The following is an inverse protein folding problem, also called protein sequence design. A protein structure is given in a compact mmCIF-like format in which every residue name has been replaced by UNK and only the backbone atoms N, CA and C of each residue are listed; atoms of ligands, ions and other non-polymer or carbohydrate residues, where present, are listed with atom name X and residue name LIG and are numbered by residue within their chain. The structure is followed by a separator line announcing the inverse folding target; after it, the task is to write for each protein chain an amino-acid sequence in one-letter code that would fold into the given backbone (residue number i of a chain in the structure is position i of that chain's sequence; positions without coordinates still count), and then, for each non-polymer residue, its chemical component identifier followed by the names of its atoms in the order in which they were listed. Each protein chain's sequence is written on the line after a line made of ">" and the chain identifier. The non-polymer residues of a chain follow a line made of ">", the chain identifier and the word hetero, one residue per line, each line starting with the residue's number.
data_IF_408427152288
#
_entry.id   IF_408427152288
#
_cell.length_a   1.000
_cell.length_b   1.000
_cell.length_c   1.000
_cell.angle_alpha   90.00
_cell.angle_beta   90.00
_cell.angle_gamma   90.00
#
_symmetry.space_group_name_H-M   'P 1'
#
loop_
_entity.id
_entity.type
_entity.pdbx_description
1 polymer ?
#
# COMPACT_ATOMS: atom_id res chain seq x y z
N UNK A 1 4.58 0.06 -29.75
CA UNK A 1 5.04 0.44 -28.33
C UNK A 1 5.81 -0.91 -27.38
N UNK A 2 6.75 -0.81 -26.98
CA UNK A 2 8.07 -1.81 -26.58
C UNK A 2 8.01 -1.48 -25.22
N UNK A 3 6.85 -2.32 -24.51
CA UNK A 3 6.65 -2.78 -23.22
C UNK A 3 7.78 -3.01 -22.36
N UNK A 4 8.66 -3.79 -23.44
CA UNK A 4 10.18 -4.60 -23.06
C UNK A 4 11.10 -3.79 -22.09
N UNK A 5 11.07 -2.66 -22.89
CA UNK A 5 12.39 -1.67 -22.36
C UNK A 5 11.93 -1.06 -21.05
N UNK A 6 11.09 -0.17 -20.50
CA UNK A 6 10.51 -0.06 -19.17
C UNK A 6 11.01 -1.44 -18.38
N UNK A 7 10.62 -2.24 -18.57
CA UNK A 7 10.25 -3.46 -17.82
C UNK A 7 12.17 -4.22 -18.00
N UNK A 8 12.40 -3.93 -18.83
CA UNK A 8 14.19 -4.38 -18.51
C UNK A 8 15.30 -3.29 -17.80
N UNK A 9 14.60 -1.84 -17.73
CA UNK A 9 15.15 -1.16 -16.99
C UNK A 9 14.94 -1.82 -15.49
N UNK A 10 13.89 -1.76 -15.43
CA UNK A 10 13.27 -2.34 -14.02
C UNK A 10 14.01 -3.81 -13.21
N UNK A 11 13.69 -4.63 -14.50
CA UNK A 11 14.66 -6.00 -13.87
C UNK A 11 16.53 -5.54 -13.55
N UNK A 12 16.71 -4.80 -14.04
CA UNK A 12 18.58 -4.33 -13.51
C UNK A 12 18.63 -3.93 -12.11
N UNK A 13 17.54 -2.68 -11.95
CA UNK A 13 16.94 -2.82 -10.81
C UNK A 13 16.61 -2.33 -9.25
N UNK A 14 15.95 -3.86 -9.56
CA UNK A 14 15.35 -4.76 -8.19
C UNK A 14 15.04 -6.11 -8.84
N UNK A 15 15.40 -7.12 -7.69
CA UNK A 15 15.08 -8.57 -7.97
C UNK A 15 13.71 -8.73 -7.83
N UNK A 16 13.24 -8.29 -7.44
CA UNK A 16 11.59 -8.40 -7.45
C UNK A 16 10.66 -7.31 -8.20
N UNK A 17 9.61 -8.45 -8.99
CA UNK A 17 8.32 -8.45 -9.80
C UNK A 17 8.06 -7.30 -9.14
N UNK A 18 6.82 -6.51 -9.60
CA UNK A 18 5.40 -5.91 -9.52
C UNK A 18 4.52 -7.07 -9.47
N UNK A 19 3.99 -6.96 -8.22
CA UNK A 19 2.70 -8.08 -8.50
C UNK A 19 1.62 -8.22 -9.26
N UNK A 20 1.08 -8.79 -10.38
CA UNK A 20 -0.41 -8.84 -10.92
C UNK A 20 -1.21 -10.04 -10.23
N UNK A 21 -2.09 -9.59 -9.39
CA UNK A 21 -2.91 -10.05 -8.10
C UNK A 21 -4.08 -10.27 -9.02
N UNK A 22 -4.86 -11.79 -9.22
CA UNK A 22 -6.38 -11.73 -9.83
C UNK A 22 -7.28 -10.88 -9.23
N UNK A 23 -8.22 -10.59 -9.90
CA UNK A 23 -9.31 -9.99 -8.98
C UNK A 23 -10.40 -10.18 -8.49
N UNK A 24 -9.77 -11.91 -7.70
CA UNK A 24 -10.61 -12.41 -6.73
C UNK A 24 -9.99 -12.95 -5.58
N UNK A 25 -9.14 -11.89 -5.03
CA UNK A 25 -8.49 -12.16 -4.14
C UNK A 25 -8.23 -10.94 -3.22
N UNK A 26 -9.15 -10.84 -1.70
CA UNK A 26 -9.60 -10.12 -0.89
C UNK A 26 -7.46 -9.25 -0.62
N UNK A 27 -8.13 -8.02 -0.44
CA UNK A 27 -7.25 -7.18 0.05
C UNK A 27 -6.16 -7.04 -1.37
N UNK A 28 -6.25 -7.10 -2.50
CA UNK A 28 -5.05 -7.23 -3.90
C UNK A 28 -4.65 -5.86 -3.58
N UNK A 29 -5.34 -4.60 -3.55
CA UNK A 29 -4.90 -3.20 -3.22
C UNK A 29 -3.90 -3.10 -2.54
N UNK A 30 -4.46 -3.46 -1.18
CA UNK A 30 -3.41 -3.66 -0.07
C UNK A 30 -1.61 -4.30 0.08
N UNK A 31 -2.21 -5.66 -0.89
CA UNK A 31 -0.68 -6.55 -1.43
C UNK A 31 0.04 -5.40 -2.02
N UNK A 32 -0.54 -5.26 -3.41
CA UNK A 32 0.23 -4.18 -4.42
C UNK A 32 0.70 -3.05 -4.04
N UNK A 33 -0.08 -2.22 -2.90
CA UNK A 33 1.00 -1.50 -2.02
C UNK A 33 2.58 -1.49 -0.99
N UNK A 34 2.00 -2.97 -0.64
CA UNK A 34 2.93 -3.75 0.36
C UNK A 34 4.38 -3.67 -0.66
N UNK A 35 3.82 -4.24 -1.68
CA UNK A 35 5.11 -4.72 -2.76
C UNK A 35 5.68 -3.41 -3.25
N UNK A 36 4.84 -2.33 -3.95
CA UNK A 36 5.25 -1.44 -4.28
C UNK A 36 6.14 -0.78 -3.27
N UNK A 37 5.92 -0.39 -1.75
CA UNK A 37 7.32 -0.31 -0.93
C UNK A 37 8.10 -0.37 -1.19
N UNK A 38 8.29 -1.98 -1.07
CA UNK A 38 9.56 -2.58 -0.99
C UNK A 38 10.55 -2.73 -1.90
N UNK A 39 10.13 -1.74 -2.77
CA UNK A 39 10.61 -1.90 -4.30
C UNK A 39 10.80 -0.41 -4.66
N UNK A 40 10.50 0.81 -3.62
CA UNK A 40 10.62 2.15 -3.88
C UNK A 40 11.74 2.59 -4.03
N UNK A 41 12.82 1.90 -3.39
CA UNK A 41 14.47 2.21 -3.72
C UNK A 41 14.81 2.30 -5.56
N UNK A 42 14.46 1.01 -5.86
CA UNK A 42 14.58 0.45 -7.19
C UNK A 42 13.55 1.42 -8.43
N UNK A 43 12.44 1.62 -7.78
CA UNK A 43 11.67 2.72 -8.67
C UNK A 43 12.56 4.27 -8.56
N UNK A 44 13.23 4.54 -7.79
CA UNK A 44 13.38 5.88 -7.60
C UNK A 44 15.03 5.89 -8.73
N UNK A 45 15.93 4.86 -8.37
CA UNK A 45 17.10 4.64 -9.06
C UNK A 45 16.53 4.27 -10.88
N UNK A 46 15.40 3.78 -10.83
CA UNK A 46 14.74 3.74 -12.27
C UNK A 46 14.15 4.96 -12.84
N UNK A 47 13.71 5.29 -12.35
CA UNK A 47 13.21 7.33 -12.69
C UNK A 47 14.13 8.18 -13.27
N UNK A 48 15.44 8.45 -12.26
CA UNK A 48 16.70 8.92 -12.44
C UNK A 48 17.49 8.85 -13.60
N UNK A 49 17.75 7.28 -13.87
CA UNK A 49 18.59 6.64 -14.67
C UNK A 49 18.87 7.18 -16.30
N UNK A 50 19.57 7.30 -16.79
CA UNK A 50 19.63 8.20 -18.52
C UNK A 50 18.69 7.02 -19.18
N UNK A 51 18.84 5.77 -19.00
CA UNK A 51 17.74 4.65 -19.86
C UNK A 51 16.76 5.40 -19.98
N UNK A 52 15.90 5.89 -18.32
CA UNK A 52 14.77 6.60 -18.49
C UNK A 52 14.32 7.56 -19.08
N UNK A 53 15.51 8.26 -19.46
CA UNK A 53 15.57 9.68 -19.62
C UNK A 53 15.33 9.72 -21.38
N UNK A 54 16.07 8.70 -21.88
CA UNK A 54 16.00 8.69 -23.28
C UNK A 54 14.83 7.56 -23.88
N UNK A 55 13.94 7.20 -22.73
CA UNK A 55 12.83 6.41 -23.14
C UNK A 55 11.42 7.41 -23.29
N UNK A 56 11.65 8.66 -22.63
CA UNK A 56 10.82 9.88 -22.60
C UNK A 56 10.11 10.21 -24.06
N UNK A 57 10.99 10.33 -25.08
CA UNK A 57 10.68 9.82 -26.49
C UNK A 57 9.18 10.07 -27.16
N UNK A 58 8.59 8.55 -26.37
CA UNK A 58 7.23 8.47 -26.74
C UNK A 58 6.11 8.62 -25.85
N UNK A 59 6.32 9.21 -24.89
CA UNK A 59 5.23 9.65 -23.95
C UNK A 59 5.59 10.56 -22.57
N UNK A 60 5.82 11.45 -23.08
CA UNK A 60 6.79 12.56 -21.89
C UNK A 60 5.87 13.01 -20.99
N UNK A 61 4.46 13.23 -21.23
CA UNK A 61 3.40 13.05 -20.07
C UNK A 61 3.58 12.38 -18.89
N UNK A 62 3.08 10.93 -18.83
CA UNK A 62 2.86 10.20 -18.56
C UNK A 62 4.27 9.45 -17.83
N UNK A 63 5.68 9.47 -18.25
CA UNK A 63 6.60 9.49 -17.98
C UNK A 63 7.16 10.33 -16.83
N UNK A 64 6.90 11.98 -17.03
CA UNK A 64 6.89 13.08 -15.86
C UNK A 64 6.25 12.52 -14.91
N UNK A 65 4.64 12.40 -14.68
CA UNK A 65 4.06 12.47 -13.99
C UNK A 65 4.06 11.12 -12.68
N UNK A 66 4.75 10.02 -13.51
CA UNK A 66 5.46 8.71 -13.02
C UNK A 66 6.59 9.32 -12.17
N UNK A 67 7.77 10.10 -12.41
CA UNK A 67 8.80 10.31 -11.99
C UNK A 67 8.29 11.05 -11.06
N UNK A 68 7.30 11.98 -11.42
CA UNK A 68 7.02 12.57 -9.87
C UNK A 68 6.30 12.52 -8.32
N UNK A 69 5.55 11.14 -9.04
CA UNK A 69 5.05 10.49 -7.99
C UNK A 69 5.87 9.70 -7.25
N UNK A 70 7.17 8.90 -7.91
CA UNK A 70 7.90 8.26 -7.55
C UNK A 70 9.41 8.86 -6.59
N UNK A 71 9.28 10.17 -7.27
CA UNK A 71 10.14 11.09 -5.77
C UNK A 71 9.90 11.90 -5.31
N UNK A 72 7.88 12.07 -4.89
CA UNK A 72 7.47 12.73 -3.80
C UNK A 72 7.77 11.89 -2.76
N UNK A 73 8.42 12.35 -1.32
CA UNK A 73 8.01 11.71 -0.38
C UNK A 73 6.85 11.72 0.31
N UNK A 74 5.95 13.01 0.21
CA UNK A 74 4.81 13.50 0.58
C UNK A 74 3.32 12.23 0.27
N UNK A 75 4.25 11.77 -1.04
CA UNK A 75 3.26 10.73 -1.10
C UNK A 75 3.37 9.10 -0.91
N UNK A 76 5.02 9.19 -0.32
CA UNK A 76 5.40 7.66 -0.21
C UNK A 76 4.98 7.62 1.16
N UNK A 77 4.45 8.90 2.01
CA UNK A 77 4.18 8.87 3.66
C UNK A 77 2.59 8.80 3.58
N UNK A 78 1.68 8.81 2.47
CA UNK A 78 0.61 8.62 2.59
C UNK A 78 0.68 6.74 2.38
N UNK A 79 0.92 6.72 1.06
CA UNK A 79 0.80 5.10 1.07
C UNK A 79 1.74 4.78 2.57
N UNK A 80 2.62 4.91 3.14
CA UNK A 80 2.92 4.04 4.49
C UNK A 80 1.59 4.88 5.39
N UNK A 81 0.83 5.69 5.73
CA UNK A 81 -0.01 5.40 6.84
C UNK A 81 -1.43 4.98 5.94
N UNK A 82 -1.50 4.49 4.65
CA UNK A 82 -2.72 3.44 4.34
C UNK A 82 -2.07 2.50 4.59
N UNK A 83 -1.04 2.24 4.35
CA UNK A 83 -0.22 0.44 5.30
C UNK A 83 -0.44 0.61 6.24
N UNK A 84 -0.21 1.33 7.25
CA UNK A 84 -0.14 1.25 8.71
C UNK A 84 -1.57 0.61 9.25
N UNK A 85 -2.70 1.44 8.68
CA UNK A 85 -3.74 1.27 9.20
C UNK A 85 -4.64 0.57 8.77
N UNK A 86 -4.23 -0.39 7.26
CA UNK A 86 -5.12 -1.43 6.77
C UNK A 86 -4.41 -2.22 7.25
N UNK A 87 -3.27 -2.36 8.05
CA UNK A 87 -2.36 -3.94 8.31
C UNK A 87 -3.24 -4.71 8.93
N UNK A 88 -3.83 -3.82 10.65
CA UNK A 88 -4.72 -4.84 11.45
C UNK A 88 -5.92 -5.77 10.56
N UNK A 89 -6.27 -5.02 9.85
CA UNK A 89 -7.44 -5.36 9.10
C UNK A 89 -7.14 -6.80 8.30
N UNK A 90 -5.66 -6.39 7.37
CA UNK A 90 -5.31 -7.38 6.87
C UNK A 90 -4.89 -8.94 7.60
N UNK A 91 -4.21 -8.34 8.75
CA UNK A 91 -3.70 -9.58 9.80
C UNK A 91 -4.58 -10.23 9.67
N UNK A 92 -6.13 -9.69 10.44
CA UNK A 92 -7.53 -10.56 10.47
C UNK A 92 -7.67 -11.18 9.93
N UNK A 93 -8.20 -10.82 8.81
CA UNK A 93 -8.64 -11.53 7.77
C UNK A 93 -8.05 -12.67 7.40
N UNK A 94 -6.35 -12.51 7.29
CA UNK A 94 -5.95 -13.45 6.89
C UNK A 94 -5.84 -14.64 8.31
N UNK A 95 -6.39 -14.27 9.37
CA UNK A 95 -5.98 -15.44 9.87
C UNK A 95 -7.18 -16.34 9.61
N UNK A 96 -8.42 -15.54 9.84
CA UNK A 96 -9.68 -16.31 9.56
C UNK A 96 -9.49 -17.10 8.13
N UNK A 97 -8.74 -16.32 7.27
CA UNK A 97 -8.84 -17.30 6.09
C UNK A 97 -7.49 -18.75 6.16
N UNK A 98 -8.11 -19.47 7.34
CA UNK A 98 -7.34 -21.19 7.40
C UNK A 98 -8.52 -21.96 7.35
N UNK A 99 -7.91 -23.16 7.34
CA UNK A 99 -8.84 -24.07 7.42
C UNK A 99 -8.95 -24.72 9.28
N UNK A 100 -8.63 -23.97 10.07
CA UNK A 100 -8.44 -23.96 11.08
C UNK A 100 -9.65 -23.62 11.97
N UNK A 101 -10.54 -24.33 12.96
CA UNK A 101 -11.54 -23.67 13.75
C UNK A 101 -11.37 -22.28 14.46
N UNK A 102 -11.86 -21.23 13.93
CA UNK A 102 -11.03 -20.29 14.42
C UNK A 102 -12.26 -19.11 14.89
N UNK A 103 -13.62 -19.68 15.11
CA UNK A 103 -14.63 -18.79 14.65
C UNK A 103 -14.99 -18.13 16.43
N UNK A 104 -14.89 -19.16 17.74
CA UNK A 104 -14.58 -18.65 18.62
C UNK A 104 -13.40 -17.15 19.24
N UNK A 105 -12.67 -17.40 18.00
CA UNK A 105 -11.50 -15.68 18.32
C UNK A 105 -11.81 -15.02 17.39
N UNK A 106 -13.13 -15.04 16.65
CA UNK A 106 -13.01 -14.07 15.78
C UNK A 106 -13.33 -12.58 16.06
N UNK A 107 -14.30 -12.48 17.05
CA UNK A 107 -14.68 -11.79 18.24
C UNK A 107 -13.49 -10.63 18.79
N UNK A 108 -12.86 -11.50 19.19
CA UNK A 108 -11.54 -11.21 19.92
C UNK A 108 -10.86 -10.34 18.84
N UNK A 109 -10.32 -11.13 17.59
CA UNK A 109 -9.52 -10.81 16.97
C UNK A 109 -10.08 -9.17 16.03
N UNK A 110 -11.53 -9.21 16.01
CA UNK A 110 -12.21 -8.05 15.47
C UNK A 110 -11.84 -6.49 16.39
N UNK A 111 -12.32 -7.20 17.75
CA UNK A 111 -11.98 -5.96 19.04
C UNK A 111 -10.62 -5.57 18.79
N UNK A 112 -10.02 -6.31 18.52
CA UNK A 112 -8.36 -6.35 18.72
C UNK A 112 -7.83 -5.64 17.19
N UNK A 113 -8.44 -5.66 16.37
CA UNK A 113 -8.42 -4.94 14.56
C UNK A 113 -8.89 -3.84 15.22
N UNK A 114 -10.08 -3.30 15.82
CA UNK A 114 -10.64 -1.88 15.63
C UNK A 114 -9.52 -1.55 16.51
N UNK A 115 -9.20 -1.25 18.01
CA UNK A 115 -8.37 -0.74 18.53
C UNK A 115 -7.09 -0.76 17.65
N UNK A 116 -6.71 -1.58 17.10
CA UNK A 116 -4.97 -1.23 16.43
C UNK A 116 -5.11 -0.21 15.20
N UNK A 117 -6.53 -0.54 14.68
CA UNK A 117 -7.09 0.38 13.72
C UNK A 117 -7.29 1.72 14.12
N UNK A 118 -7.54 2.46 15.30
CA UNK A 118 -7.60 3.18 16.02
C UNK A 118 -6.87 4.15 16.43
N UNK A 119 -5.57 3.12 17.06
CA UNK A 119 -3.85 3.57 17.54
C UNK A 119 -3.43 4.15 16.34
N UNK A 120 -3.15 3.42 14.70
CA UNK A 120 -2.50 3.89 13.68
C UNK A 120 -3.25 5.42 13.24
N UNK A 121 -4.69 5.59 13.06
CA UNK A 121 -4.92 6.52 13.23
C UNK A 121 -4.82 7.71 13.81
N UNK A 122 -5.16 7.75 15.05
CA UNK A 122 -4.89 8.65 16.22
C UNK A 122 -3.36 9.35 16.14
N UNK A 123 -2.63 8.34 15.83
CA UNK A 123 -0.97 8.09 15.70
C UNK A 123 -1.08 9.64 14.52
N UNK A 124 -1.30 8.90 13.13
CA UNK A 124 -1.05 9.99 12.33
C UNK A 124 -1.71 11.34 12.21
N UNK A 125 -2.94 11.52 13.07
CA UNK A 125 -3.67 12.78 13.20
C UNK A 125 -2.97 14.14 14.52
N UNK A 126 -1.86 12.89 15.02
CA UNK A 126 -1.65 13.55 16.50
C UNK A 126 -2.43 13.64 17.25
N UNK A 127 -3.85 13.31 17.19
CA UNK A 127 -4.84 13.41 17.92
C UNK A 127 -4.88 12.59 19.47
N UNK A 128 -5.16 13.43 20.24
CA UNK A 128 -4.95 13.06 22.09
C UNK A 128 -5.91 12.61 21.96
N UNK A 129 -6.17 11.42 22.79
CA UNK A 129 -7.26 10.51 22.88
C UNK A 129 -8.21 11.07 23.35
N UNK A 130 -8.68 11.94 24.36
CA UNK A 130 -9.53 12.73 24.38
C UNK A 130 -10.52 13.21 23.15
N UNK A 131 -10.05 13.81 21.65
CA UNK A 131 -10.54 13.98 20.73
C UNK A 131 -11.45 12.76 19.94
N UNK A 132 -12.61 13.13 19.09
CA UNK A 132 -12.87 12.37 18.36
C UNK A 132 -12.35 12.91 16.51
N UNK A 133 -11.77 11.79 16.21
CA UNK A 133 -11.34 11.57 14.84
C UNK A 133 -12.51 11.55 13.78
N UNK A 134 -12.46 12.63 13.01
CA UNK A 134 -13.76 12.53 12.30
C UNK A 134 -13.54 11.24 11.06
N UNK A 135 -12.07 10.45 10.47
CA UNK A 135 -11.87 10.17 9.81
C UNK A 135 -11.83 8.31 10.43
N UNK A 136 -11.56 8.77 11.85
CA UNK A 136 -11.97 7.20 12.32
C UNK A 136 -13.06 6.97 12.74
N UNK A 137 -14.20 7.92 12.82
CA UNK A 137 -15.47 7.68 12.93
C UNK A 137 -16.04 6.70 11.54
N UNK A 138 -15.49 7.39 10.51
CA UNK A 138 -16.35 6.46 8.82
C UNK A 138 -15.57 5.35 9.36
N UNK A 139 -14.35 5.08 9.34
CA UNK A 139 -14.02 3.27 9.42
C UNK A 139 -14.32 2.85 10.14
N UNK A 140 -14.61 3.21 11.56
CA UNK A 140 -15.19 2.75 12.24
C UNK A 140 -16.96 1.82 12.14
N UNK A 141 -17.37 3.00 11.50
CA UNK A 141 -19.02 2.40 11.14
C UNK A 141 -18.49 1.71 9.80
N UNK A 142 -17.71 1.49 9.35
CA UNK A 142 -17.78 0.80 7.95
C UNK A 142 -17.24 -0.60 8.70
N UNK A 143 -16.10 -0.60 9.65
CA UNK A 143 -15.45 -1.99 10.77
C UNK A 143 -16.87 -2.70 11.37
N UNK A 144 -18.19 -1.91 11.54
CA UNK A 144 -19.13 -2.76 12.32
C UNK A 144 -20.12 -2.29 11.97
N UNK A 145 -20.26 -2.20 10.48
CA UNK A 145 -21.61 -2.35 9.60
C UNK A 145 -21.64 -3.60 9.29
#
# INVERSE_FOLDING_TARGET
>A
MNHNMRLSIFTKVTPLRLLSVANTRFASIIVMLKRLKLIKRGLQDMVISEEWSSYRLDDTEKANSVKEYILNDDWWDKVTYILSFTRPIYEMIRACDTDKPCLHFVYEMWDSMIEKVKIEIYKKEKCPASQISCFYDVVHHILVA
#
